data_IF_853590807285
#
_entry.id   IF_853590807285
#
_cell.length_a   1.000
_cell.length_b   1.000
_cell.length_c   1.000
_cell.angle_alpha   90.00
_cell.angle_beta   90.00
_cell.angle_gamma   90.00
#
_symmetry.space_group_name_H-M   'P 1'
#
loop_
_entity.id
_entity.type
_entity.pdbx_description
1 polymer ?
#
# COMPACT_ATOMS: atom_id res chain seq x y z
N UNK A 1 19.94 -51.42 85.21
CA UNK A 1 20.14 -50.79 83.80
C UNK A 1 18.90 -51.84 82.89
N UNK A 2 17.83 -51.23 82.66
CA UNK A 2 17.07 -51.48 81.37
C UNK A 2 15.64 -51.67 81.77
N UNK A 3 15.01 -50.56 81.82
CA UNK A 3 13.68 -50.15 81.18
C UNK A 3 13.39 -48.50 80.87
N UNK A 4 13.56 -48.39 79.60
CA UNK A 4 13.67 -47.28 78.56
C UNK A 4 13.13 -47.90 77.42
N UNK A 5 12.98 -48.77 77.46
CA UNK A 5 12.59 -48.59 75.61
C UNK A 5 11.45 -49.15 75.10
N UNK A 6 10.20 -49.15 76.08
CA UNK A 6 8.88 -50.11 75.55
C UNK A 6 7.97 -48.85 75.39
N UNK A 7 8.39 -47.50 75.84
CA UNK A 7 7.06 -46.30 75.59
C UNK A 7 7.75 -45.33 74.48
N UNK A 8 8.76 -45.58 73.51
CA UNK A 8 9.21 -44.57 72.18
C UNK A 8 8.26 -45.57 71.27
N UNK A 9 7.54 -47.16 71.31
CA UNK A 9 7.29 -47.38 69.50
C UNK A 9 5.40 -47.17 69.85
N UNK A 10 5.02 -46.30 71.31
CA UNK A 10 3.41 -46.43 71.04
C UNK A 10 3.71 -45.03 70.54
N UNK A 11 3.99 -44.04 71.11
CA UNK A 11 4.16 -42.66 70.47
C UNK A 11 4.45 -42.39 69.23
N UNK A 12 5.20 -43.32 68.90
CA UNK A 12 5.58 -43.17 67.29
C UNK A 12 4.58 -44.02 66.70
N UNK A 13 3.81 -44.54 66.93
CA UNK A 13 2.56 -45.10 66.00
C UNK A 13 1.62 -43.87 66.06
N UNK A 14 1.25 -43.14 67.38
CA UNK A 14 0.19 -42.31 67.66
C UNK A 14 0.18 -41.06 66.66
N UNK A 15 1.66 -40.69 66.48
CA UNK A 15 2.11 -40.10 65.71
C UNK A 15 1.80 -40.10 64.23
N UNK A 16 2.23 -41.41 63.94
CA UNK A 16 2.29 -41.96 62.21
C UNK A 16 0.64 -41.66 62.24
N UNK A 17 0.13 -42.35 63.08
CA UNK A 17 -1.87 -42.49 62.82
C UNK A 17 -1.91 -41.11 62.51
N UNK A 18 -1.60 -40.09 63.16
CA UNK A 18 -2.64 -38.64 63.46
C UNK A 18 -1.85 -37.76 61.98
N UNK A 19 -0.93 -38.10 61.53
CA UNK A 19 -0.15 -37.75 60.02
C UNK A 19 -0.80 -38.12 59.09
N UNK A 20 -1.21 -39.24 59.06
CA UNK A 20 -2.14 -40.58 57.85
C UNK A 20 -3.44 -39.65 58.07
N UNK A 21 -4.02 -39.58 59.48
CA UNK A 21 -5.37 -39.07 59.54
C UNK A 21 -5.35 -37.70 59.21
N UNK A 22 -4.54 -36.52 59.19
CA UNK A 22 -4.63 -35.65 58.50
C UNK A 22 -4.31 -35.22 57.29
N UNK A 23 -3.04 -36.32 56.67
CA UNK A 23 -2.99 -36.45 55.28
C UNK A 23 -4.59 -36.58 54.47
N UNK A 24 -4.94 -37.88 55.27
CA UNK A 24 -6.55 -37.72 54.11
C UNK A 24 -7.21 -37.25 54.75
N UNK A 25 -7.41 -36.29 55.80
CA UNK A 25 -8.46 -35.15 55.75
C UNK A 25 -7.89 -34.19 54.68
N UNK A 26 -6.87 -33.74 54.39
CA UNK A 26 -6.44 -33.14 53.20
C UNK A 26 -6.96 -33.45 52.03
N UNK A 27 -6.80 -34.94 51.87
CA UNK A 27 -7.12 -35.64 50.32
C UNK A 27 -8.81 -35.27 50.39
N UNK A 28 -9.15 -35.76 51.58
CA UNK A 28 -10.99 -35.64 51.91
C UNK A 28 -11.50 -34.10 51.70
N UNK A 29 -10.75 -33.51 51.81
CA UNK A 29 -11.55 -32.30 52.58
C UNK A 29 -11.44 -31.36 50.86
N UNK A 30 -10.98 -31.95 50.07
CA UNK A 30 -11.53 -31.58 48.64
C UNK A 30 -10.59 -30.22 48.73
N UNK A 31 -9.43 -29.82 48.75
CA UNK A 31 -9.16 -28.31 48.15
C UNK A 31 -9.65 -28.25 46.76
N UNK A 32 -10.60 -28.11 46.79
CA UNK A 32 -11.23 -27.02 45.35
C UNK A 32 -9.93 -25.65 45.44
N UNK A 33 -8.77 -26.09 44.60
CA UNK A 33 -8.53 -25.17 43.91
C UNK A 33 -9.05 -24.70 42.93
N UNK A 34 -10.26 -23.81 43.29
CA UNK A 34 -10.77 -22.59 42.45
C UNK A 34 -9.14 -22.25 41.82
N UNK A 35 -8.43 -22.75 40.96
CA UNK A 35 -8.11 -22.07 39.87
C UNK A 35 -8.81 -21.02 39.35
N UNK A 36 -8.47 -19.48 39.64
CA UNK A 36 -9.36 -18.65 38.90
C UNK A 36 -9.58 -19.16 37.54
N UNK A 37 -10.95 -19.34 37.05
CA UNK A 37 -11.36 -20.05 35.93
C UNK A 37 -10.66 -18.55 34.79
N UNK A 38 -9.77 -19.10 34.40
CA UNK A 38 -9.21 -18.18 33.13
C UNK A 38 -10.42 -17.57 32.33
N UNK A 39 -11.31 -16.45 32.82
CA UNK A 39 -12.27 -15.82 31.43
C UNK A 39 -11.98 -16.51 30.35
N UNK A 40 -12.45 -17.16 29.51
CA UNK A 40 -12.14 -17.47 28.49
C UNK A 40 -11.96 -16.53 27.40
N UNK A 41 -10.59 -16.19 26.54
CA UNK A 41 -9.85 -15.59 26.11
C UNK A 41 -11.13 -14.82 25.17
N UNK A 42 -11.40 -13.63 25.48
CA UNK A 42 -12.37 -13.45 24.12
C UNK A 42 -11.30 -12.58 23.23
N UNK A 43 -12.23 -13.09 21.70
CA UNK A 43 -11.36 -12.58 20.60
C UNK A 43 -12.58 -11.59 20.16
N UNK A 44 -11.64 -10.15 19.82
CA UNK A 44 -12.98 -9.21 19.27
C UNK A 44 -12.37 -9.57 17.46
N UNK A 45 -13.60 -8.83 16.85
CA UNK A 45 -13.29 -8.55 15.51
C UNK A 45 -13.80 -7.47 15.34
N UNK A 46 -12.81 -6.51 14.35
CA UNK A 46 -12.68 -4.81 13.38
C UNK A 46 -13.03 -5.32 12.05
N UNK A 47 -14.06 -4.63 11.54
CA UNK A 47 -13.61 -4.08 9.96
C UNK A 47 -13.33 -2.94 10.11
N UNK A 48 -12.43 -3.83 9.67
CA UNK A 48 -11.35 -2.35 9.46
C UNK A 48 -11.66 -1.49 7.87
N UNK A 49 -12.49 -1.98 7.50
CA UNK A 49 -12.41 -1.33 5.97
C UNK A 49 -13.65 -0.03 6.40
N UNK A 50 -14.32 -0.14 7.07
CA UNK A 50 -15.26 0.67 8.11
C UNK A 50 -14.12 2.02 8.47
N UNK A 51 -13.42 1.66 9.21
CA UNK A 51 -12.19 2.81 10.30
C UNK A 51 -11.53 3.34 8.99
N UNK A 52 -10.88 2.53 8.11
CA UNK A 52 -10.31 2.91 7.37
C UNK A 52 -10.86 4.10 6.65
N UNK A 53 -12.07 3.64 6.04
CA UNK A 53 -13.04 4.61 5.27
C UNK A 53 -13.23 5.99 5.31
N UNK A 54 -13.46 6.35 7.54
CA UNK A 54 -13.93 7.11 7.70
C UNK A 54 -12.62 8.06 8.46
N UNK A 55 -11.40 7.44 8.63
CA UNK A 55 -10.37 7.95 9.08
C UNK A 55 -9.70 8.50 7.24
N UNK A 56 -10.03 7.59 6.35
CA UNK A 56 -9.44 8.32 4.86
C UNK A 56 -10.25 9.92 4.56
N UNK A 57 -11.81 9.74 4.94
CA UNK A 57 -12.48 11.31 4.81
C UNK A 57 -12.13 11.72 5.63
N UNK A 58 -11.77 11.84 7.10
CA UNK A 58 -10.98 13.06 8.07
C UNK A 58 -9.65 13.00 7.18
N UNK A 59 -8.93 12.30 6.91
CA UNK A 59 -7.47 12.82 6.26
C UNK A 59 -7.45 13.68 5.09
N UNK A 60 -8.30 13.39 4.20
CA UNK A 60 -8.33 14.60 3.34
C UNK A 60 -8.90 15.63 3.57
N UNK A 61 -9.96 15.94 4.57
CA UNK A 61 -10.48 17.21 4.97
C UNK A 61 -9.47 18.08 5.70
N UNK A 62 -8.33 16.90 6.39
CA UNK A 62 -7.45 17.73 6.98
C UNK A 62 -5.82 17.95 6.26
N UNK A 63 -6.21 16.89 5.15
CA UNK A 63 -4.58 17.02 4.10
C UNK A 63 -5.23 17.70 2.90
N UNK A 64 -6.26 18.53 2.68
CA UNK A 64 -6.26 18.87 1.01
C UNK A 64 -5.49 18.39 -0.55
N UNK A 65 -5.92 18.67 -1.20
CA UNK A 65 -4.86 18.02 -2.05
C UNK A 65 -4.12 19.94 -2.88
N UNK A 66 -3.25 19.30 -3.14
CA UNK A 66 -2.30 20.33 -3.37
C UNK A 66 -3.18 21.36 -4.87
N UNK A 67 -2.99 22.78 -4.98
CA UNK A 67 -3.19 23.55 -5.58
C UNK A 67 -3.07 22.71 -6.98
N UNK A 68 -3.93 23.04 -7.83
CA UNK A 68 -3.87 22.23 -9.36
C UNK A 68 -4.48 21.09 -9.43
N UNK A 69 -4.86 20.40 -8.28
CA UNK A 69 -5.16 19.10 -9.00
C UNK A 69 -6.64 18.67 -8.42
N UNK A 70 -8.01 19.75 -8.35
CA UNK A 70 -8.88 19.61 -8.73
C UNK A 70 -10.11 18.93 -9.07
N UNK A 71 -9.21 19.42 -10.89
CA UNK A 71 -9.70 18.60 -12.17
C UNK A 71 -9.29 17.90 -12.85
N UNK A 72 -9.55 16.34 -12.00
CA UNK A 72 -8.66 15.01 -12.79
C UNK A 72 -9.11 15.14 -13.88
N UNK A 73 -10.80 15.07 -14.21
CA UNK A 73 -11.49 14.66 -15.64
C UNK A 73 -10.28 15.80 -16.99
N UNK A 74 -10.62 17.00 -16.42
CA UNK A 74 -9.90 17.70 -17.28
C UNK A 74 -8.38 17.40 -17.92
N UNK A 75 -7.59 17.42 -16.76
CA UNK A 75 -6.14 16.65 -16.40
C UNK A 75 -6.05 15.76 -17.40
N UNK A 76 -6.65 14.99 -17.17
CA UNK A 76 -6.67 13.43 -18.11
C UNK A 76 -7.13 13.87 -19.87
N UNK A 77 -8.57 14.64 -19.44
CA UNK A 77 -8.62 15.01 -21.15
C UNK A 77 -7.31 15.45 -22.03
N UNK A 78 -6.86 16.78 -21.00
CA UNK A 78 -6.18 17.76 -21.78
C UNK A 78 -4.40 16.42 -21.84
N UNK A 79 -4.11 16.10 -21.01
CA UNK A 79 -3.51 15.10 -21.37
C UNK A 79 -3.18 14.06 -22.76
N UNK A 80 -4.21 13.39 -22.95
CA UNK A 80 -4.79 12.54 -23.83
C UNK A 80 -5.22 13.44 -25.26
N UNK A 81 -5.39 14.78 -25.01
CA UNK A 81 -5.40 15.92 -26.02
C UNK A 81 -3.74 16.45 -26.96
N UNK A 82 -2.84 16.53 -25.54
CA UNK A 82 -2.02 17.03 -25.89
C UNK A 82 -1.09 15.83 -27.10
N UNK A 83 -1.29 14.24 -26.07
CA UNK A 83 -0.59 12.75 -26.60
C UNK A 83 -1.25 13.17 -28.12
N UNK A 84 -2.16 12.96 -28.62
CA UNK A 84 -2.90 13.61 -30.05
C UNK A 84 -1.93 14.25 -30.94
N UNK A 85 -1.99 15.37 -30.10
CA UNK A 85 -1.65 16.47 -31.08
C UNK A 85 0.03 16.09 -31.48
N UNK A 86 0.86 15.65 -30.62
CA UNK A 86 2.35 15.65 -30.38
C UNK A 86 2.41 14.38 -31.05
N UNK A 87 1.29 13.62 -31.31
CA UNK A 87 1.68 12.19 -32.55
C UNK A 87 1.31 12.23 -33.62
N UNK A 88 0.46 13.77 -33.83
CA UNK A 88 -0.22 13.90 -35.34
C UNK A 88 1.07 14.99 -35.77
N UNK A 89 1.86 15.78 -34.99
CA UNK A 89 2.94 16.34 -35.70
C UNK A 89 3.94 16.05 -36.36
N UNK A 90 4.27 14.99 -35.13
CA UNK A 90 5.37 13.43 -35.10
C UNK A 90 5.18 12.85 -36.91
N UNK A 91 3.99 12.28 -36.90
CA UNK A 91 3.60 12.04 -37.93
C UNK A 91 3.44 12.74 -39.34
N UNK A 92 2.74 13.60 -39.47
CA UNK A 92 3.43 15.09 -40.01
C UNK A 92 4.22 15.42 -40.52
N UNK A 93 5.41 15.57 -39.62
CA UNK A 93 6.84 15.55 -39.89
C UNK A 93 7.14 14.74 -40.79
N UNK A 94 7.00 13.32 -40.20
CA UNK A 94 7.84 11.85 -40.40
C UNK A 94 6.97 12.14 -42.35
N UNK A 95 5.92 12.29 -42.55
CA UNK A 95 5.34 12.29 -44.08
C UNK A 95 6.10 13.11 -44.53
N UNK A 96 6.41 14.53 -44.22
CA UNK A 96 6.99 15.52 -45.12
C UNK A 96 8.50 15.49 -45.51
N UNK A 97 9.42 14.50 -44.33
CA UNK A 97 10.47 14.21 -44.66
C UNK A 97 10.40 12.67 -45.66
N UNK A 98 9.32 12.49 -46.15
CA UNK A 98 9.52 10.60 -46.71
C UNK A 98 8.95 11.52 -48.37
N UNK A 99 8.28 12.53 -48.22
CA UNK A 99 7.62 12.85 -49.34
C UNK A 99 9.07 13.30 -50.13
N UNK A 100 9.71 14.34 -49.55
CA UNK A 100 11.03 14.76 -49.73
C UNK A 100 12.04 13.90 -50.15
N UNK A 101 12.06 12.66 -49.55
CA UNK A 101 13.01 11.53 -50.09
C UNK A 101 12.78 10.95 -51.26
N UNK A 102 11.32 10.60 -51.74
CA UNK A 102 10.72 10.49 -52.54
C UNK A 102 10.82 11.44 -53.86
N UNK A 103 10.89 12.75 -53.77
CA UNK A 103 10.64 13.28 -54.55
C UNK A 103 12.36 13.97 -55.07
N UNK A 104 13.32 14.00 -53.86
CA UNK A 104 14.70 13.73 -54.31
C UNK A 104 15.46 12.78 -55.01
N UNK A 105 14.69 11.33 -55.00
CA UNK A 105 14.99 10.26 -55.59
C UNK A 105 14.45 10.75 -57.62
N UNK A 106 13.18 11.26 -57.69
CA UNK A 106 12.76 11.25 -58.91
C UNK A 106 13.80 12.02 -59.47
N UNK A 107 14.30 13.41 -59.19
CA UNK A 107 15.09 14.10 -59.90
C UNK A 107 16.09 13.78 -60.19
N UNK A 108 16.76 12.96 -59.14
CA UNK A 108 17.94 12.30 -59.92
C UNK A 108 18.22 11.20 -60.77
N UNK A 109 17.10 10.68 -61.18
CA UNK A 109 16.54 9.63 -62.24
C UNK A 109 16.15 10.46 -63.58
N UNK A 110 16.01 11.99 -63.23
CA UNK A 110 15.59 12.56 -64.41
C UNK A 110 16.69 13.43 -65.02
N UNK A 111 18.28 13.12 -64.70
CA UNK A 111 19.32 13.50 -65.82
C UNK A 111 20.23 12.50 -65.91
N UNK A 112 19.84 11.69 -66.69
CA UNK A 112 21.14 11.24 -67.38
C UNK A 112 20.68 11.42 -68.59
N UNK A 113 21.17 12.88 -69.02
CA UNK A 113 21.69 12.57 -70.76
C UNK A 113 22.82 13.35 -70.77
N UNK A 114 24.17 12.97 -70.84
CA UNK A 114 25.56 13.84 -70.96
C UNK A 114 26.04 13.97 -70.38
N UNK A 115 27.43 13.62 -70.01
CA UNK A 115 28.53 14.20 -69.32
C UNK A 115 29.41 13.21 -68.53
N UNK A 116 30.22 12.59 -69.20
CA UNK A 116 31.52 11.90 -68.25
C UNK A 116 31.84 12.54 -67.01
N UNK A 117 31.33 12.06 -65.96
CA UNK A 117 32.24 11.83 -64.72
C UNK A 117 31.96 11.02 -64.14
N UNK A 118 32.72 9.82 -63.41
CA UNK A 118 32.41 9.11 -62.85
C UNK A 118 32.37 9.35 -61.04
N UNK A 119 31.16 10.08 -60.88
CA UNK A 119 30.42 10.56 -59.43
C UNK A 119 29.75 8.50 -59.03
N UNK A 120 30.64 7.99 -58.43
CA UNK A 120 30.09 6.76 -58.11
C UNK A 120 28.97 7.40 -56.93
N UNK A 121 27.22 6.93 -57.87
CA UNK A 121 26.10 7.29 -56.75
C UNK A 121 26.32 6.92 -55.53
N UNK A 122 26.10 7.95 -54.51
CA UNK A 122 26.12 7.04 -53.03
C UNK A 122 25.09 5.98 -52.71
N UNK A 123 25.33 5.18 -52.05
CA UNK A 123 24.77 3.48 -51.87
C UNK A 123 23.60 3.68 -51.27
N UNK A 124 22.30 3.23 -51.66
CA UNK A 124 20.69 4.03 -51.47
C UNK A 124 20.65 3.52 -49.93
N UNK A 125 21.59 2.52 -48.89
CA UNK A 125 21.93 2.91 -47.37
C UNK A 125 22.24 3.79 -47.11
N UNK A 126 23.58 4.11 -47.36
CA UNK A 126 24.14 5.80 -47.17
C UNK A 126 23.27 6.95 -46.90
N UNK A 127 21.90 6.58 -48.29
CA UNK A 127 21.34 8.27 -48.70
C UNK A 127 19.94 8.00 -47.38
N UNK A 128 19.81 6.61 -46.78
CA UNK A 128 18.35 6.35 -46.38
C UNK A 128 18.69 6.93 -44.94
N UNK A 129 20.18 6.59 -44.33
CA UNK A 129 20.57 6.51 -42.94
C UNK A 129 20.85 8.25 -42.21
N UNK A 130 21.45 9.13 -43.31
CA UNK A 130 21.41 10.26 -43.65
C UNK A 130 20.08 11.05 -42.66
N UNK A 131 19.12 10.80 -44.10
CA UNK A 131 17.89 11.31 -44.20
C UNK A 131 16.87 10.73 -43.27
N UNK A 132 17.09 9.72 -42.20
CA UNK A 132 16.49 9.98 -41.12
C UNK A 132 16.91 10.07 -40.00
N UNK A 133 18.24 10.90 -39.90
CA UNK A 133 18.68 11.45 -39.08
C UNK A 133 18.55 12.57 -38.99
N UNK A 134 18.16 13.29 -40.23
CA UNK A 134 17.58 14.88 -40.64
C UNK A 134 16.23 14.95 -39.94
N UNK A 135 15.70 14.02 -40.46
CA UNK A 135 13.61 13.95 -39.77
C UNK A 135 13.98 13.44 -38.28
N UNK A 136 14.73 12.90 -38.12
CA UNK A 136 14.81 12.70 -36.35
C UNK A 136 15.14 14.17 -35.89
N UNK A 137 16.17 14.75 -36.14
CA UNK A 137 16.72 16.03 -35.84
C UNK A 137 15.80 17.22 -36.21
N UNK A 138 15.15 17.43 -36.98
CA UNK A 138 13.88 18.04 -36.92
C UNK A 138 12.66 17.92 -36.66
N UNK A 139 12.68 16.50 -35.90
CA UNK A 139 11.50 15.89 -34.92
C UNK A 139 11.83 17.06 -33.44
N UNK A 140 12.99 16.68 -33.16
CA UNK A 140 13.60 17.04 -31.98
C UNK A 140 13.87 19.04 -31.72
N UNK A 141 14.19 18.81 -32.81
CA UNK A 141 14.15 20.76 -32.70
C UNK A 141 12.62 21.46 -33.21
N UNK A 142 11.79 20.46 -33.15
CA UNK A 142 10.34 20.95 -33.45
C UNK A 142 10.06 22.13 -32.23
N UNK A 143 9.80 23.36 -32.34
CA UNK A 143 9.52 24.27 -31.22
C UNK A 143 8.40 23.74 -30.53
N UNK A 144 7.20 23.77 -31.90
CA UNK A 144 5.73 23.27 -30.99
C UNK A 144 5.59 21.70 -30.23
N UNK A 145 6.69 20.99 -30.87
CA UNK A 145 6.76 19.37 -30.43
C UNK A 145 7.25 19.99 -28.95
N UNK A 146 8.07 20.54 -28.74
CA UNK A 146 9.41 20.70 -27.61
C UNK A 146 7.66 21.28 -27.06
N UNK A 147 6.92 22.54 -26.72
CA UNK A 147 6.39 23.18 -25.86
C UNK A 147 5.33 22.15 -25.66
N UNK A 148 4.21 21.27 -26.54
CA UNK A 148 3.82 20.49 -25.50
C UNK A 148 3.57 19.26 -25.33
N UNK A 149 4.84 18.63 -25.41
CA UNK A 149 5.89 17.95 -24.43
C UNK A 149 6.32 18.87 -23.26
N UNK A 150 6.94 19.51 -23.22
CA UNK A 150 7.05 20.24 -21.70
C UNK A 150 5.33 20.67 -21.04
N UNK A 151 4.18 20.94 -21.37
CA UNK A 151 3.07 20.89 -21.22
C UNK A 151 2.35 19.40 -20.51
N UNK A 152 2.93 18.65 -21.27
CA UNK A 152 2.66 16.95 -21.11
C UNK A 152 3.30 16.43 -19.68
N UNK A 153 4.81 16.70 -19.71
CA UNK A 153 5.25 16.55 -18.46
C UNK A 153 4.87 17.44 -17.02
N UNK A 154 4.19 18.71 -17.17
CA UNK A 154 3.76 19.42 -16.21
C UNK A 154 2.59 18.59 -15.78
N UNK A 155 1.92 18.34 -16.76
CA UNK A 155 0.30 17.52 -16.39
C UNK A 155 1.03 16.05 -15.31
N UNK A 156 1.76 15.58 -16.03
CA UNK A 156 2.40 14.16 -15.44
C UNK A 156 2.89 14.49 -13.94
N UNK A 157 3.67 15.67 -14.18
CA UNK A 157 4.38 16.09 -12.30
C UNK A 157 2.87 16.44 -11.39
N UNK A 158 2.40 16.07 -11.92
CA UNK A 158 0.65 16.96 -11.12
C UNK A 158 -0.22 14.84 -10.71
N UNK A 159 -0.04 14.42 -12.03
CA UNK A 159 -0.70 13.49 -11.26
C UNK A 159 0.01 12.13 -10.56
N UNK A 160 1.73 12.73 -9.97
CA UNK A 160 2.70 11.98 -9.31
C UNK A 160 2.39 12.66 -8.20
N UNK A 161 2.38 13.94 -8.10
CA UNK A 161 2.14 14.70 -6.80
C UNK A 161 1.39 13.87 -5.92
N UNK A 162 0.06 14.28 -6.93
CA UNK A 162 -1.15 13.36 -6.42
C UNK A 162 -1.38 11.86 -5.62
N UNK A 163 -0.90 10.98 -6.92
CA UNK A 163 -0.66 9.70 -6.38
C UNK A 163 0.45 9.55 -5.04
N UNK A 164 1.28 10.50 -4.84
CA UNK A 164 2.41 10.36 -3.53
C UNK A 164 1.31 11.17 -2.64
N UNK A 165 0.65 11.90 -3.00
CA UNK A 165 0.03 12.15 -1.78
C UNK A 165 -1.31 11.32 -0.90
N UNK A 166 -2.29 10.97 -2.26
CA UNK A 166 -2.83 9.75 -1.58
C UNK A 166 -2.14 8.53 -1.14
N UNK A 167 -0.68 8.29 -1.26
CA UNK A 167 -0.15 6.76 -0.64
C UNK A 167 0.50 7.48 0.48
N UNK A 168 1.12 8.59 0.98
CA UNK A 168 1.17 9.06 1.95
C UNK A 168 -0.24 9.18 2.98
N UNK A 169 -1.62 9.71 2.57
CA UNK A 169 -2.63 9.57 3.39
C UNK A 169 -3.41 8.09 3.82
N UNK A 170 -2.41 6.82 2.67
CA UNK A 170 -3.13 5.68 3.06
C UNK A 170 -2.39 5.35 3.98
N UNK A 171 -0.92 5.65 3.95
CA UNK A 171 -0.01 5.05 4.73
C UNK A 171 -0.25 5.67 6.91
N UNK A 172 -0.68 7.07 6.85
CA UNK A 172 -0.83 7.76 7.79
C UNK A 172 -2.09 7.35 8.30
N UNK A 173 -3.24 6.88 7.85
CA UNK A 173 -4.72 6.40 8.18
C UNK A 173 -4.17 4.69 8.48
N UNK A 174 -3.15 3.97 7.77
CA UNK A 174 -2.98 2.67 8.60
C UNK A 174 -2.38 2.79 10.11
N UNK A 175 -1.14 3.27 9.72
CA UNK A 175 -0.32 3.40 11.13
C UNK A 175 -1.69 3.92 12.22
N UNK A 176 -2.56 5.12 11.63
CA UNK A 176 -3.16 5.39 13.17
C UNK A 176 -4.47 4.47 13.35
N UNK A 177 -4.88 3.62 12.29
CA UNK A 177 -6.10 2.64 12.51
C UNK A 177 -5.45 1.53 13.48
N UNK A 178 -3.73 1.47 12.91
CA UNK A 178 -3.48 -0.20 14.07
C UNK A 178 -3.34 0.50 15.91
N UNK A 179 -2.74 1.90 15.56
CA UNK A 179 -2.74 2.68 16.92
C UNK A 179 -3.90 2.72 17.86
N UNK A 180 -5.08 3.24 16.84
CA UNK A 180 -5.98 3.60 17.70
C UNK A 180 -7.01 1.90 17.74
N UNK A 181 -6.58 0.67 17.51
CA UNK A 181 -7.04 -0.48 17.78
C UNK A 181 -6.28 -1.00 18.78
N UNK A 182 -5.04 -0.73 18.92
CA UNK A 182 -3.90 -1.07 20.13
C UNK A 182 -4.61 -0.45 21.05
N UNK A 183 -4.38 0.96 21.19
CA UNK A 183 -4.93 1.79 22.61
C UNK A 183 -6.19 1.19 23.08
N UNK A 184 -7.18 0.93 22.36
CA UNK A 184 -8.73 0.77 22.27
C UNK A 184 -9.07 -0.43 23.26
N UNK A 185 -8.17 -1.53 22.58
CA UNK A 185 -8.82 -3.13 22.96
C UNK A 185 -7.22 -3.81 23.30
N UNK A 186 -5.83 -3.30 23.85
CA UNK A 186 -5.64 -4.47 24.00
C UNK A 186 -5.39 -4.40 25.25
N UNK A 187 -5.75 -3.87 25.98
CA UNK A 187 -5.97 -4.54 27.66
C UNK A 187 -7.81 -5.30 27.82
N UNK A 188 -8.65 -5.18 26.42
CA UNK A 188 -9.89 -5.36 26.82
C UNK A 188 -10.13 -7.10 26.11
N UNK A 189 -9.14 -7.03 25.37
CA UNK A 189 -9.29 -8.44 24.15
C UNK A 189 -7.73 -9.41 24.49
N UNK A 190 -8.05 -10.69 24.27
CA UNK A 190 -6.73 -11.47 24.05
C UNK A 190 -6.44 -11.34 22.25
N UNK A 191 -7.03 -10.98 21.73
CA UNK A 191 -7.18 -11.19 20.15
C UNK A 191 -7.63 -10.39 19.49
N UNK A 192 -7.49 -9.28 18.68
CA UNK A 192 -8.09 -8.37 17.93
C UNK A 192 -7.88 -8.59 16.22
N UNK A 193 -9.08 -8.89 15.67
CA UNK A 193 -8.31 -9.90 14.78
C UNK A 193 -9.79 -8.62 13.63
N UNK A 194 -8.88 -8.75 11.99
CA UNK A 194 -9.12 -8.00 10.97
C UNK A 194 -10.80 -9.25 10.55
N UNK A 195 -11.92 -8.16 10.36
CA UNK A 195 -12.85 -9.11 9.69
C UNK A 195 -12.61 -9.19 7.80
N UNK A 196 -12.45 -10.54 7.88
CA UNK A 196 -12.12 -10.79 6.43
C UNK A 196 -13.53 -11.65 6.00
N UNK A 197 -14.38 -11.54 5.48
CA UNK A 197 -15.61 -11.83 4.71
C UNK A 197 -15.99 -13.45 4.46
N UNK A 198 -14.75 -13.89 4.36
CA UNK A 198 -14.02 -15.04 3.74
C UNK A 198 -13.40 -16.28 4.99
N UNK A 199 -12.94 -15.67 6.31
CA UNK A 199 -12.39 -16.47 7.43
C UNK A 199 -13.23 -16.76 8.54
N UNK A 200 -13.60 -18.23 8.40
CA UNK A 200 -14.18 -18.19 9.53
C UNK A 200 -13.12 -18.57 10.85
N UNK A 201 -13.43 -17.66 11.78
CA UNK A 201 -12.90 -17.76 13.10
C UNK A 201 -13.05 -18.72 14.47
N UNK A 202 -12.72 -19.53 14.69
CA UNK A 202 -13.00 -20.46 15.29
C UNK A 202 -11.92 -20.52 17.33
N UNK A 203 -13.12 -20.04 17.88
CA UNK A 203 -11.97 -20.19 19.21
C UNK A 203 -12.60 -20.77 20.10
N UNK A 204 -11.81 -21.64 21.06
CA UNK A 204 -12.57 -22.46 21.99
C UNK A 204 -13.87 -22.06 22.80
N UNK A 205 -13.85 -20.90 23.02
CA UNK A 205 -15.13 -19.95 24.10
C UNK A 205 -16.80 -20.11 22.85
N UNK A 206 -15.92 -20.29 21.35
CA UNK A 206 -17.05 -20.23 20.05
C UNK A 206 -17.72 -18.75 20.54
N UNK A 207 -17.13 -17.40 21.44
CA UNK A 207 -17.45 -15.86 21.65
C UNK A 207 -16.44 -15.19 21.09
N UNK A 208 -16.77 -14.40 19.69
CA UNK A 208 -16.23 -13.72 19.37
C UNK A 208 -17.43 -12.33 18.93
N UNK A 209 -16.64 -11.18 19.66
CA UNK A 209 -17.24 -10.18 19.80
C UNK A 209 -16.82 -8.81 18.59
N UNK A 210 -17.81 -8.48 17.88
CA UNK A 210 -17.63 -7.44 17.22
C UNK A 210 -17.70 -6.24 18.01
N UNK A 211 -16.33 -5.65 17.43
CA UNK A 211 -15.96 -4.42 18.03
C UNK A 211 -16.31 -3.39 17.11
N UNK A 212 -16.55 -3.79 15.85
CA UNK A 212 -16.54 -2.50 14.86
C UNK A 212 -17.24 -1.11 15.04
N UNK A 213 -18.75 -1.00 15.92
CA UNK A 213 -19.43 0.33 16.07
C UNK A 213 -18.36 0.75 17.24
N UNK A 214 -17.50 0.13 18.16
CA UNK A 214 -16.85 0.82 19.38
C UNK A 214 -15.43 0.81 19.08
N UNK A 215 -14.87 0.78 17.79
CA UNK A 215 -13.85 1.63 17.40
C UNK A 215 -14.34 3.14 16.35
N UNK A 216 -15.08 2.81 15.71
CA UNK A 216 -15.85 3.85 14.89
C UNK A 216 -16.26 4.93 16.05
N UNK A 217 -16.83 4.82 16.99
CA UNK A 217 -17.60 5.73 18.01
C UNK A 217 -16.20 6.16 19.02
N UNK A 218 -15.64 5.22 18.93
CA UNK A 218 -13.77 5.83 19.84
C UNK A 218 -13.42 6.69 18.46
N UNK A 219 -13.02 6.58 17.44
CA UNK A 219 -12.65 7.46 16.10
C UNK A 219 -13.52 8.92 16.25
N UNK A 220 -14.73 8.93 16.45
CA UNK A 220 -15.29 10.05 16.26
C UNK A 220 -15.36 10.79 17.57
N UNK A 221 -15.16 9.85 18.98
CA UNK A 221 -14.90 10.77 20.26
C UNK A 221 -14.00 11.41 20.35
N UNK A 222 -12.64 10.45 19.68
CA UNK A 222 -11.35 11.24 19.96
C UNK A 222 -10.45 12.47 19.32
N UNK A 223 -9.67 13.51 19.25
CA UNK A 223 -9.82 14.16 18.56
C UNK A 223 -8.36 13.51 17.59
N UNK A 224 -8.73 13.31 16.57
CA UNK A 224 -7.97 12.64 15.46
C UNK A 224 -7.09 13.59 14.69
N UNK A 225 -6.31 13.79 14.40
CA UNK A 225 -4.83 14.35 14.14
C UNK A 225 -4.27 13.58 13.32
N UNK A 226 -4.43 13.45 11.47
CA UNK A 226 -3.41 12.70 10.61
C UNK A 226 -2.27 13.41 10.11
N UNK A 227 -1.41 13.73 10.75
CA UNK A 227 -0.38 14.00 10.08
C UNK A 227 0.61 13.43 8.67
N UNK A 228 0.07 13.73 7.88
CA UNK A 228 0.67 13.40 6.76
C UNK A 228 2.74 13.86 6.37
N UNK A 229 3.56 13.13 6.87
CA UNK A 229 4.71 13.59 7.21
C UNK A 229 5.59 13.13 5.47
N UNK A 230 6.01 14.27 5.06
CA UNK A 230 7.00 14.55 3.68
C UNK A 230 8.10 13.86 4.70
N UNK A 231 8.36 12.42 3.67
CA UNK A 231 9.87 11.81 3.72
C UNK A 231 10.49 12.58 2.83
N UNK A 232 11.58 13.61 3.76
CA UNK A 232 12.77 14.14 3.35
C UNK A 232 13.80 12.96 2.54
#
# INVERSE_FOLDING_TARGET
>A
MAQSTLDKNSRFKHIAYAITAVLVLIILSGCDFKTPASEPAQWAVVDEYQATKMLTDIAKSQNPYPEGLKDDEGLNQERRDLSKQINNLKRQIRARCTEKKSESRKISNSKSVGGSDLTVPPSPTKLAFSTDRVCQKQLEDDPLIHDLTEKQVAINKLFKERSSHEQKIKKAVKALLHQLIKQRFENEYALVLSKRSSTVLYNRSQQIVDVTEKLLDHIRTTEVVITVRDSM
#
